data_IF_050581530563
#
_entry.id   IF_050581530563
#
_cell.length_a   1.000
_cell.length_b   1.000
_cell.length_c   1.000
_cell.angle_alpha   90.00
_cell.angle_beta   90.00
_cell.angle_gamma   90.00
#
_symmetry.space_group_name_H-M   'P 1'
#
loop_
_entity.id
_entity.type
_entity.pdbx_description
1 polymer ?
#
# COMPACT_ATOMS: atom_id res chain seq x y z
N UNK A 1 29.19 -16.27 39.36
CA UNK A 1 28.98 -17.71 39.93
C UNK A 1 27.56 -17.73 39.18
N UNK A 2 27.61 -18.41 37.67
CA UNK A 2 26.17 -19.49 37.17
C UNK A 2 26.15 -20.27 37.95
N UNK A 3 25.27 -20.64 38.08
CA UNK A 3 24.53 -21.84 38.78
C UNK A 3 24.68 -23.09 38.02
N UNK A 4 24.86 -23.88 38.94
CA UNK A 4 25.07 -25.36 37.66
C UNK A 4 24.14 -25.61 36.74
N UNK A 5 22.96 -25.53 37.21
CA UNK A 5 22.04 -25.76 36.24
C UNK A 5 21.55 -24.66 35.36
N UNK A 6 21.83 -23.26 35.26
CA UNK A 6 22.12 -22.19 34.50
C UNK A 6 23.46 -22.99 33.51
N UNK A 7 24.19 -23.47 33.73
CA UNK A 7 25.55 -23.95 32.49
C UNK A 7 24.62 -25.47 32.01
N UNK A 8 23.88 -25.97 32.79
CA UNK A 8 23.46 -26.90 31.83
C UNK A 8 22.89 -26.79 30.89
N UNK A 9 21.86 -25.52 30.99
CA UNK A 9 20.78 -24.86 30.00
C UNK A 9 21.60 -24.95 28.71
N UNK A 10 22.41 -23.88 29.11
CA UNK A 10 23.71 -23.24 28.41
C UNK A 10 23.96 -24.04 27.75
N UNK A 11 25.07 -25.31 28.04
CA UNK A 11 25.23 -26.27 28.01
C UNK A 11 24.49 -26.92 26.42
N UNK A 12 23.01 -27.11 26.54
CA UNK A 12 21.79 -27.86 25.72
C UNK A 12 21.39 -27.24 24.93
N UNK A 13 21.38 -26.02 25.05
CA UNK A 13 21.32 -24.73 23.72
C UNK A 13 22.62 -24.87 23.15
N UNK A 14 23.57 -25.25 23.30
CA UNK A 14 24.63 -24.76 22.18
C UNK A 14 25.27 -23.49 22.88
N UNK A 15 24.92 -22.67 24.13
CA UNK A 15 25.53 -21.30 24.18
C UNK A 15 24.32 -20.46 23.60
N UNK A 16 23.02 -20.45 23.24
CA UNK A 16 22.44 -19.86 22.73
C UNK A 16 21.98 -18.20 23.22
N UNK A 17 22.01 -17.06 22.50
CA UNK A 17 21.58 -16.08 23.24
C UNK A 17 20.44 -15.84 23.87
N UNK A 18 19.78 -15.24 24.78
CA UNK A 18 18.79 -15.11 25.66
C UNK A 18 17.66 -14.47 24.83
N UNK A 19 16.19 -15.02 25.33
CA UNK A 19 15.70 -14.40 24.28
C UNK A 19 15.07 -15.30 22.82
N UNK A 20 16.18 -16.25 22.82
CA UNK A 20 15.75 -17.41 21.67
C UNK A 20 15.52 -18.78 21.85
N UNK A 21 14.84 -19.56 20.62
CA UNK A 21 14.74 -20.79 20.37
C UNK A 21 13.65 -20.62 21.62
N UNK A 22 12.78 -20.17 21.97
CA UNK A 22 10.97 -20.07 22.66
C UNK A 22 10.35 -21.48 22.33
N UNK A 23 10.25 -21.64 20.88
CA UNK A 23 9.59 -22.97 20.67
C UNK A 23 9.75 -23.98 20.98
N UNK A 24 11.45 -24.07 20.47
CA UNK A 24 12.04 -25.73 21.45
C UNK A 24 12.59 -25.23 22.27
N UNK A 25 12.86 -24.68 23.56
CA UNK A 25 12.88 -24.50 24.84
C UNK A 25 11.34 -24.73 25.80
N UNK A 26 9.93 -24.63 25.11
CA UNK A 26 8.63 -25.27 25.39
C UNK A 26 8.69 -26.71 25.70
N UNK A 27 9.62 -27.54 24.62
CA UNK A 27 9.10 -28.71 24.26
C UNK A 27 10.39 -29.33 25.40
N UNK A 28 11.28 -28.76 25.37
CA UNK A 28 12.68 -29.08 26.28
C UNK A 28 12.44 -29.07 27.76
N UNK A 29 11.48 -27.71 28.04
CA UNK A 29 10.76 -28.01 29.73
C UNK A 29 9.73 -28.82 29.50
N UNK A 30 8.79 -28.82 29.10
CA UNK A 30 7.73 -30.25 28.79
C UNK A 30 8.72 -31.35 29.42
N UNK A 31 9.74 -32.17 28.69
CA UNK A 31 10.45 -33.35 29.11
C UNK A 31 11.61 -32.84 30.16
N UNK A 32 11.82 -32.09 30.50
CA UNK A 32 12.59 -31.94 31.95
C UNK A 32 11.84 -31.95 32.86
N UNK A 33 10.28 -31.10 33.10
CA UNK A 33 9.55 -31.25 33.89
C UNK A 33 8.78 -32.60 34.18
N UNK A 34 8.77 -33.52 33.11
CA UNK A 34 7.96 -34.61 32.80
C UNK A 34 6.41 -34.05 32.63
N UNK A 35 6.16 -33.49 31.81
CA UNK A 35 4.86 -33.08 31.94
C UNK A 35 4.38 -33.20 30.38
N UNK A 36 2.96 -33.21 29.98
CA UNK A 36 2.02 -33.70 28.59
C UNK A 36 1.67 -32.37 28.43
N UNK A 37 0.90 -31.23 29.41
CA UNK A 37 0.46 -30.31 28.55
C UNK A 37 1.59 -29.15 29.35
N UNK A 38 1.47 -28.05 28.32
CA UNK A 38 1.80 -26.71 28.86
C UNK A 38 1.19 -26.08 29.62
N UNK A 39 -0.08 -26.20 29.93
CA UNK A 39 -0.53 -25.67 31.18
C UNK A 39 -0.02 -26.32 32.84
N UNK A 40 0.70 -27.10 32.58
CA UNK A 40 1.38 -27.73 33.76
C UNK A 40 2.65 -26.72 34.27
N UNK A 41 3.26 -25.94 33.31
CA UNK A 41 4.46 -25.43 33.46
C UNK A 41 4.15 -24.58 34.56
N UNK A 42 5.26 -24.46 35.47
CA UNK A 42 4.76 -23.57 36.59
C UNK A 42 5.25 -21.63 35.82
N UNK A 43 4.23 -20.66 36.61
CA UNK A 43 3.85 -19.71 35.94
C UNK A 43 4.71 -18.99 35.95
N UNK A 44 6.24 -19.39 37.20
CA UNK A 44 7.18 -18.42 37.10
C UNK A 44 8.02 -18.69 36.58
N UNK A 45 8.17 -19.57 35.93
CA UNK A 45 8.79 -19.93 34.72
C UNK A 45 8.23 -19.22 33.49
N UNK A 46 7.67 -19.03 33.57
CA UNK A 46 6.52 -18.09 31.70
C UNK A 46 6.98 -17.11 32.55
N UNK A 47 6.91 -16.55 33.34
CA UNK A 47 7.20 -14.97 33.61
C UNK A 47 8.69 -14.74 33.51
N UNK A 48 9.58 -15.25 34.08
CA UNK A 48 11.03 -15.67 33.57
C UNK A 48 11.29 -15.22 32.48
N UNK A 49 10.88 -16.21 31.58
CA UNK A 49 11.46 -16.59 30.32
C UNK A 49 10.62 -15.30 29.59
N UNK A 50 9.35 -15.14 29.27
CA UNK A 50 8.83 -13.67 29.51
C UNK A 50 9.65 -12.57 29.23
N UNK A 51 10.13 -11.97 30.67
CA UNK A 51 10.93 -11.24 30.51
C UNK A 51 12.24 -11.03 30.48
N UNK A 52 12.97 -11.92 29.55
CA UNK A 52 13.57 -12.38 28.69
C UNK A 52 13.57 -11.70 26.97
N UNK A 53 12.58 -12.13 26.67
CA UNK A 53 11.75 -11.64 25.37
C UNK A 53 12.05 -10.40 25.11
N UNK A 54 12.07 -9.99 23.38
CA UNK A 54 11.89 -8.95 22.94
C UNK A 54 11.09 -8.00 23.61
N UNK A 55 11.24 -6.99 23.49
CA UNK A 55 9.75 -6.26 23.67
C UNK A 55 9.37 -6.14 22.19
N UNK A 56 7.70 -6.23 22.07
CA UNK A 56 7.22 -6.25 20.92
C UNK A 56 5.94 -5.21 20.90
N UNK A 57 6.01 -4.65 19.56
CA UNK A 57 4.91 -3.34 19.78
C UNK A 57 3.31 -3.68 19.76
N UNK A 58 3.38 -2.90 20.90
CA UNK A 58 1.69 -3.55 21.28
C UNK A 58 1.71 -4.60 22.33
N UNK A 59 2.98 -5.18 23.23
CA UNK A 59 3.44 -6.16 23.94
C UNK A 59 2.94 -6.94 24.07
N UNK A 60 3.16 -8.23 24.66
CA UNK A 60 2.63 -9.64 24.57
C UNK A 60 1.36 -9.90 25.31
N UNK A 61 0.65 -9.97 24.60
CA UNK A 61 -1.04 -10.31 25.01
C UNK A 61 -1.76 -10.95 26.49
N UNK A 62 -2.48 -10.14 26.83
CA UNK A 62 -3.10 -10.33 28.05
C UNK A 62 -4.24 -10.30 28.39
N UNK A 63 -5.26 -10.43 29.37
CA UNK A 63 -6.97 -10.77 29.54
C UNK A 63 -7.08 -9.21 29.67
N UNK A 64 -6.71 -7.92 29.32
CA UNK A 64 -7.35 -7.10 28.89
C UNK A 64 -7.03 -6.58 27.33
N UNK A 65 -6.09 -7.47 26.34
CA UNK A 65 -6.12 -7.60 25.32
C UNK A 65 -7.36 -7.80 24.46
N UNK A 66 -8.55 -8.70 25.06
CA UNK A 66 -9.26 -9.36 24.82
C UNK A 66 -10.59 -8.70 23.68
N UNK A 67 -10.46 -7.52 25.07
CA UNK A 67 -11.79 -6.53 24.35
C UNK A 67 -11.43 -5.66 23.24
N UNK A 68 -10.25 -4.81 23.30
CA UNK A 68 -9.89 -4.20 22.34
C UNK A 68 -9.88 -5.01 20.96
N UNK A 69 -9.31 -6.13 20.65
CA UNK A 69 -8.69 -6.96 19.74
C UNK A 69 -10.33 -7.50 19.29
N UNK A 70 -10.93 -7.69 20.15
CA UNK A 70 -12.59 -8.15 19.61
C UNK A 70 -13.14 -6.87 19.19
N UNK A 71 -12.95 -5.53 19.25
CA UNK A 71 -13.67 -3.96 19.07
C UNK A 71 -13.09 -4.20 17.69
N UNK A 72 -11.61 -4.33 17.06
CA UNK A 72 -11.12 -4.22 16.15
C UNK A 72 -11.34 -5.05 15.11
N UNK A 73 -11.34 -6.13 15.55
CA UNK A 73 -11.59 -7.57 14.65
C UNK A 73 -12.92 -7.07 14.06
N UNK A 74 -14.26 -6.60 14.80
CA UNK A 74 -15.64 -6.62 14.61
C UNK A 74 -15.06 -5.23 13.52
N UNK A 75 -14.55 -4.24 13.32
CA UNK A 75 -14.62 -3.37 12.49
C UNK A 75 -13.79 -3.83 11.43
N UNK A 76 -12.69 -4.73 11.30
CA UNK A 76 -11.79 -4.88 10.30
C UNK A 76 -12.69 -6.35 9.21
N UNK A 77 -13.56 -6.42 9.80
CA UNK A 77 -14.50 -7.61 9.51
C UNK A 77 -15.34 -6.84 8.32
N UNK A 78 -15.89 -5.86 9.23
CA UNK A 78 -16.85 -4.56 8.17
C UNK A 78 -16.44 -3.83 7.14
N UNK A 79 -14.81 -3.36 7.27
CA UNK A 79 -14.06 -2.81 6.60
C UNK A 79 -13.85 -4.29 5.41
N UNK A 80 -13.33 -5.06 5.29
CA UNK A 80 -13.44 -5.99 4.41
C UNK A 80 -13.95 -6.61 3.67
N UNK A 81 -15.56 -6.76 4.03
CA UNK A 81 -16.87 -6.68 3.33
C UNK A 81 -17.37 -5.63 2.34
N UNK A 82 -17.28 -4.47 3.40
CA UNK A 82 -17.26 -3.24 2.38
C UNK A 82 -16.09 -3.35 1.40
N UNK A 83 -15.12 -3.28 1.16
CA UNK A 83 -14.16 -3.44 0.22
C UNK A 83 -14.45 -4.69 -0.81
N UNK A 84 -14.61 -5.67 -0.71
CA UNK A 84 -14.82 -6.35 -1.01
C UNK A 84 -16.08 -6.52 -2.14
N UNK A 85 -17.45 -5.80 -1.07
CA UNK A 85 -18.60 -5.83 -1.68
C UNK A 85 -18.18 -4.68 -2.74
N UNK A 86 -17.72 -3.61 -2.56
CA UNK A 86 -18.01 -2.21 -3.40
C UNK A 86 -17.13 -2.75 -5.20
N UNK A 87 -15.51 -3.88 -4.49
CA UNK A 87 -14.99 -4.32 -5.84
C UNK A 87 -15.95 -5.19 -6.20
N UNK A 88 -16.72 -5.88 -6.03
CA UNK A 88 -17.94 -7.39 -6.65
C UNK A 88 -18.72 -6.02 -7.70
N UNK A 89 -19.23 -5.00 -6.76
CA UNK A 89 -20.59 -4.44 -7.56
C UNK A 89 -19.86 -4.03 -9.05
N UNK A 90 -18.21 -2.91 -8.91
CA UNK A 90 -17.42 -2.30 -9.74
C UNK A 90 -17.51 -3.41 -10.57
N UNK A 91 -16.55 -4.31 -10.30
CA UNK A 91 -16.02 -5.67 -11.31
C UNK A 91 -17.49 -5.82 -12.24
N UNK A 92 -18.95 -6.55 -11.19
CA UNK A 92 -19.67 -6.57 -12.20
C UNK A 92 -20.17 -5.62 -12.91
N UNK A 93 -20.18 -4.73 -12.80
CA UNK A 93 -20.33 -3.32 -14.13
C UNK A 93 -19.32 -3.24 -15.18
N UNK A 94 -18.18 -3.79 -15.31
CA UNK A 94 -17.36 -3.40 -16.17
C UNK A 94 -16.02 -2.19 -15.34
N UNK A 95 -16.56 -2.08 -13.97
CA UNK A 95 -15.25 -1.31 -13.68
C UNK A 95 -14.34 -1.94 -12.57
N UNK A 96 -13.27 -2.74 -13.26
CA UNK A 96 -11.84 -3.23 -12.68
C UNK A 96 -10.98 -2.02 -12.10
N UNK A 97 -11.26 -2.03 -10.50
CA UNK A 97 -10.35 -1.45 -9.80
C UNK A 97 -9.47 -2.50 -8.77
N UNK A 98 -8.97 -3.09 -8.97
CA UNK A 98 -7.97 -4.59 -8.04
C UNK A 98 -7.69 -3.69 -6.71
N UNK A 99 -7.52 -2.26 -6.62
CA UNK A 99 -6.71 -1.92 -5.36
C UNK A 99 -7.82 -1.71 -4.12
N UNK A 100 -9.43 -2.28 -4.40
CA UNK A 100 -9.99 -2.40 -3.78
C UNK A 100 -9.92 -3.68 -3.32
N UNK A 101 -9.82 -4.91 -4.18
CA UNK A 101 -9.16 -5.76 -3.94
C UNK A 101 -7.98 -6.46 -2.67
N UNK A 102 -7.39 -5.17 -3.01
CA UNK A 102 -6.20 -5.08 -2.03
C UNK A 102 -6.75 -4.99 -0.64
N UNK A 103 -7.47 -3.67 -0.69
CA UNK A 103 -7.71 -3.35 0.37
C UNK A 103 -8.81 -4.28 1.32
N UNK A 104 -9.32 -4.92 0.79
CA UNK A 104 -10.08 -6.48 0.88
C UNK A 104 -9.29 -7.25 2.00
N UNK A 105 -8.32 -7.69 0.46
CA UNK A 105 -6.95 -8.57 1.73
C UNK A 105 -6.19 -7.97 3.01
N UNK A 106 -5.82 -7.03 2.78
CA UNK A 106 -5.31 -6.25 3.70
C UNK A 106 -6.23 -6.22 5.21
N UNK A 107 -7.19 -5.77 4.92
CA UNK A 107 -8.25 -6.35 6.54
C UNK A 107 -8.93 -7.17 6.55
N UNK A 108 -8.83 -8.02 5.78
CA UNK A 108 -8.58 -9.39 5.88
C UNK A 108 -7.37 -9.96 7.07
N UNK A 109 -6.32 -9.69 6.78
CA UNK A 109 -4.67 -9.78 7.31
C UNK A 109 -4.93 -9.39 8.91
N UNK A 110 -5.89 -7.85 8.89
CA UNK A 110 -5.58 -7.11 10.34
C UNK A 110 -7.18 -8.12 10.99
N UNK A 111 -8.05 -7.97 11.08
CA UNK A 111 -9.09 -9.02 11.57
C UNK A 111 -8.57 -10.71 11.82
N UNK A 112 -7.64 -11.01 11.19
CA UNK A 112 -6.77 -12.64 11.31
C UNK A 112 -6.17 -12.11 12.74
N UNK A 113 -5.66 -11.27 12.32
CA UNK A 113 -4.26 -10.67 12.96
C UNK A 113 -4.79 -10.58 14.68
N UNK A 114 -6.01 -9.64 14.67
CA UNK A 114 -6.28 -9.63 16.25
C UNK A 114 -7.29 -10.46 16.43
N UNK A 115 -7.94 -11.66 15.84
CA UNK A 115 -8.55 -13.06 16.20
C UNK A 115 -7.61 -13.63 16.56
N UNK A 116 -6.74 -13.77 16.05
CA UNK A 116 -5.12 -14.60 17.05
C UNK A 116 -4.82 -14.15 17.63
N UNK A 117 -4.36 -12.66 18.17
CA UNK A 117 -4.08 -12.40 19.58
C UNK A 117 -5.00 -12.09 20.76
N UNK A 118 -6.26 -12.38 20.68
CA UNK A 118 -7.32 -12.57 21.02
C UNK A 118 -7.03 -14.14 21.32
N UNK A 119 -6.94 -15.15 20.97
CA UNK A 119 -6.79 -16.56 21.37
C UNK A 119 -5.15 -16.56 22.43
N UNK A 120 -3.78 -15.86 21.99
CA UNK A 120 -2.80 -15.50 22.73
C UNK A 120 -2.97 -14.90 23.66
N UNK A 121 -4.11 -13.88 24.06
CA UNK A 121 -4.18 -13.31 25.38
C UNK A 121 -5.01 -14.26 26.18
N UNK A 122 -5.39 -15.74 25.89
CA UNK A 122 -5.79 -16.67 26.54
C UNK A 122 -4.73 -17.47 26.91
N UNK A 123 -3.76 -17.23 26.18
CA UNK A 123 -3.07 -18.26 26.66
C UNK A 123 -1.68 -18.23 25.80
N UNK A 124 -0.65 -17.48 26.44
CA UNK A 124 0.90 -16.88 26.03
C UNK A 124 1.73 -17.77 25.76
N UNK A 125 1.60 -19.21 26.43
CA UNK A 125 2.38 -20.25 25.55
C UNK A 125 1.73 -20.88 24.20
N UNK A 126 0.77 -20.21 23.59
CA UNK A 126 0.43 -20.69 21.80
C UNK A 126 1.61 -20.10 21.05
N UNK A 127 2.63 -20.10 21.16
CA UNK A 127 3.81 -19.20 21.05
C UNK A 127 3.27 -18.97 18.88
N UNK A 128 2.86 -20.54 18.63
CA UNK A 128 2.65 -20.43 16.89
C UNK A 128 2.10 -19.15 16.51
N UNK A 129 0.82 -19.26 17.26
CA UNK A 129 -0.52 -18.31 17.07
C UNK A 129 -0.23 -17.08 17.44
N UNK A 130 0.69 -16.49 18.84
CA UNK A 130 1.52 -15.57 18.61
C UNK A 130 2.26 -14.73 17.40
N UNK A 131 3.20 -15.89 16.91
CA UNK A 131 4.16 -15.71 15.64
C UNK A 131 3.65 -14.93 14.17
N UNK A 132 2.16 -15.88 14.48
CA UNK A 132 1.26 -15.46 13.36
C UNK A 132 0.15 -14.31 13.70
N UNK A 133 -0.17 -14.09 14.87
CA UNK A 133 -0.67 -12.60 15.31
C UNK A 133 0.19 -11.76 14.97
N UNK A 134 1.56 -11.49 15.33
CA UNK A 134 2.79 -10.61 14.92
C UNK A 134 2.54 -10.11 13.63
N UNK A 135 3.03 -11.31 12.91
CA UNK A 135 3.01 -10.84 11.20
C UNK A 135 2.14 -10.47 10.53
N UNK A 136 0.98 -11.09 10.63
CA UNK A 136 -0.66 -10.77 10.54
C UNK A 136 -0.93 -9.03 10.95
N UNK A 137 -0.12 -8.62 11.91
CA UNK A 137 -0.79 -7.30 12.86
C UNK A 137 0.19 -6.29 11.81
N UNK A 138 2.01 -6.84 11.77
CA UNK A 138 2.90 -5.85 11.07
C UNK A 138 2.49 -5.34 9.64
N UNK A 139 2.33 -6.00 8.93
CA UNK A 139 2.39 -6.55 7.38
C UNK A 139 1.44 -5.15 6.53
N UNK A 140 0.14 -4.93 7.52
CA UNK A 140 -0.94 -4.12 6.90
C UNK A 140 -0.76 -3.02 6.20
N UNK A 141 0.58 -2.10 7.69
CA UNK A 141 1.14 -0.52 6.92
C UNK A 141 1.81 -0.63 5.94
N UNK A 142 2.37 -1.86 5.84
CA UNK A 142 3.40 -1.82 4.56
C UNK A 142 2.70 -1.97 2.73
N UNK A 143 1.45 -2.76 3.15
CA UNK A 143 0.13 -2.65 2.12
C UNK A 143 -0.60 -1.34 1.78
N UNK A 144 -0.93 -0.44 3.02
CA UNK A 144 -1.67 0.68 3.00
C UNK A 144 -0.64 1.59 2.42
N UNK A 145 0.76 1.72 3.02
CA UNK A 145 1.60 2.44 2.45
C UNK A 145 2.11 2.33 0.63
N UNK A 146 2.11 1.19 0.23
CA UNK A 146 1.79 0.65 -1.16
C UNK A 146 0.80 1.21 -1.77
N UNK A 147 -0.23 1.10 -0.97
CA UNK A 147 -1.60 1.37 -1.46
C UNK A 147 -1.88 3.17 -2.03
N UNK A 148 -1.18 4.04 -1.39
CA UNK A 148 -1.22 5.26 -0.92
C UNK A 148 -0.29 6.05 -2.44
N UNK A 149 1.15 4.78 -2.33
CA UNK A 149 1.58 5.07 -3.39
C UNK A 149 1.37 4.82 -5.38
N UNK A 150 0.56 3.64 -5.12
CA UNK A 150 -0.53 3.24 -6.40
C UNK A 150 -1.12 4.56 -6.67
N UNK A 151 -1.83 5.33 -5.60
CA UNK A 151 -2.83 6.07 -5.49
C UNK A 151 -2.02 7.68 -5.74
N UNK A 152 -1.10 7.88 -5.69
CA UNK A 152 0.09 8.87 -5.63
C UNK A 152 0.52 8.97 -7.34
N UNK A 153 0.62 7.88 -7.41
CA UNK A 153 1.45 7.90 -9.00
C UNK A 153 0.01 8.00 -10.02
N UNK A 154 -0.84 7.26 -9.85
CA UNK A 154 -2.01 7.66 -10.90
C UNK A 154 -2.18 9.31 -10.44
N UNK A 155 -2.23 9.95 -9.35
CA UNK A 155 -2.52 11.53 -9.51
C UNK A 155 -1.08 12.37 -10.08
N UNK A 156 0.21 11.83 -10.11
CA UNK A 156 1.47 12.20 -10.74
C UNK A 156 0.79 12.07 -11.82
N UNK A 157 0.80 10.82 -12.71
CA UNK A 157 0.37 10.10 -13.92
C UNK A 157 -1.09 11.53 -14.79
N UNK A 158 -1.97 11.70 -14.15
CA UNK A 158 -2.91 12.52 -14.02
C UNK A 158 -2.31 13.76 -14.69
N UNK A 159 -1.75 14.70 -13.81
CA UNK A 159 -0.72 15.41 -14.31
C UNK A 159 0.44 15.76 -15.39
N UNK A 160 1.13 14.77 -15.10
CA UNK A 160 2.41 14.29 -16.58
C UNK A 160 1.58 13.15 -17.37
N UNK A 161 0.84 13.17 -18.02
CA UNK A 161 0.14 12.08 -18.82
C UNK A 161 1.15 11.51 -19.68
N UNK A 162 2.55 12.53 -20.20
CA UNK A 162 3.23 12.01 -21.45
C UNK A 162 4.06 10.87 -20.44
N UNK A 163 4.97 12.05 -19.20
CA UNK A 163 6.06 10.89 -19.26
C UNK A 163 5.38 10.11 -17.82
N UNK A 164 4.09 9.91 -16.96
CA UNK A 164 3.67 8.45 -16.56
C UNK A 164 3.31 7.86 -16.82
N UNK A 165 2.84 7.96 -18.30
CA UNK A 165 2.91 6.80 -19.03
C UNK A 165 3.97 6.03 -20.23
N UNK A 166 5.38 6.74 -19.43
CA UNK A 166 6.22 6.19 -19.99
C UNK A 166 6.69 4.84 -19.66
N UNK A 167 7.29 3.68 -20.27
CA UNK A 167 7.87 2.62 -19.99
C UNK A 167 9.09 2.58 -18.60
N UNK A 168 9.58 3.80 -19.32
CA UNK A 168 11.17 3.76 -18.14
C UNK A 168 10.31 4.07 -16.26
N UNK A 169 9.22 5.49 -16.59
CA UNK A 169 8.73 5.53 -15.42
C UNK A 169 7.74 4.02 -14.76
N UNK A 170 7.25 3.38 -15.54
CA UNK A 170 6.63 2.15 -15.19
C UNK A 170 7.18 0.80 -14.69
N UNK A 171 8.78 0.67 -15.25
CA UNK A 171 9.08 0.01 -14.58
C UNK A 171 10.39 0.37 -13.39
N UNK A 172 10.28 1.94 -13.06
CA UNK A 172 11.36 2.23 -12.05
C UNK A 172 9.73 2.24 -10.51
N UNK A 173 8.78 2.36 -11.17
CA UNK A 173 7.59 1.84 -10.08
C UNK A 173 7.66 0.42 -10.08
N UNK A 174 7.55 -0.39 -10.67
CA UNK A 174 8.32 -1.64 -9.90
C UNK A 174 9.23 -2.34 -9.56
N UNK A 175 10.08 -1.80 -9.71
CA UNK A 175 11.71 -1.79 -9.36
C UNK A 175 11.01 -1.72 -7.54
N UNK A 176 10.64 -0.05 -7.39
CA UNK A 176 10.41 0.15 -5.78
C UNK A 176 9.32 -1.07 -5.81
N UNK A 177 8.05 -1.19 -5.96
CA UNK A 177 7.37 -2.02 -5.42
C UNK A 177 8.14 -3.51 -5.44
N UNK A 178 8.89 -4.44 -6.24
CA UNK A 178 9.92 -5.22 -5.93
C UNK A 178 10.79 -5.15 -4.65
N UNK A 179 11.22 -4.21 -4.60
CA UNK A 179 12.45 -3.66 -3.10
C UNK A 179 11.79 -4.04 -2.57
N UNK A 180 10.26 -3.01 -1.63
CA UNK A 180 9.60 -3.59 -0.65
C UNK A 180 9.39 -4.75 -0.76
N UNK A 181 9.02 -5.26 -1.29
CA UNK A 181 8.51 -7.10 -1.16
C UNK A 181 9.29 -7.60 -0.45
N UNK A 182 11.18 -7.44 -1.00
CA UNK A 182 11.84 -8.08 -0.61
C UNK A 182 12.26 -7.41 0.83
N UNK A 183 12.59 -6.14 1.21
CA UNK A 183 12.47 -5.83 2.44
C UNK A 183 11.39 -6.07 3.45
N UNK A 184 10.33 -6.68 3.02
CA UNK A 184 9.10 -7.26 3.46
C UNK A 184 9.64 -8.84 3.98
N UNK A 185 9.84 -9.64 3.39
CA UNK A 185 10.16 -10.71 3.35
C UNK A 185 11.40 -10.96 4.37
N UNK A 186 12.46 -10.56 3.95
CA UNK A 186 13.84 -10.14 4.95
C UNK A 186 13.40 -9.75 5.93
N UNK A 187 12.25 -8.73 6.98
CA UNK A 187 11.64 -8.35 8.01
C UNK A 187 11.18 -9.83 8.85
N UNK A 188 10.17 -10.69 7.70
CA UNK A 188 9.34 -11.65 8.18
C UNK A 188 10.57 -12.89 9.08
N UNK A 189 11.71 -12.82 8.65
CA UNK A 189 12.14 -13.80 8.82
C UNK A 189 13.12 -13.74 9.27
N UNK A 190 14.08 -12.39 9.19
CA UNK A 190 14.55 -12.10 10.84
C UNK A 190 13.85 -12.06 12.02
N UNK A 191 12.34 -11.38 11.92
CA UNK A 191 11.65 -11.45 13.07
C UNK A 191 11.19 -12.68 13.70
N UNK A 192 10.54 -13.40 13.13
CA UNK A 192 10.42 -14.95 13.50
C UNK A 192 11.44 -15.96 13.58
N UNK A 193 12.62 -16.09 12.92
CA UNK A 193 13.75 -16.90 13.41
C UNK A 193 14.66 -16.68 15.13
N UNK A 194 14.63 -16.13 15.43
CA UNK A 194 14.80 -15.90 16.48
C UNK A 194 13.74 -16.57 17.73
N UNK A 195 12.50 -16.95 17.28
CA UNK A 195 11.68 -17.27 18.13
C UNK A 195 11.70 -18.93 17.98
N UNK A 196 12.06 -19.68 16.58
CA UNK A 196 11.80 -21.14 16.23
C UNK A 196 13.20 -21.39 16.80
N UNK A 197 14.31 -20.98 16.81
CA UNK A 197 15.72 -21.38 16.68
C UNK A 197 16.62 -21.09 17.69
N UNK A 198 17.29 -21.89 18.48
CA UNK A 198 18.46 -21.03 19.44
C UNK A 198 19.53 -20.88 18.40
N UNK A 199 19.38 -19.16 18.26
CA UNK A 199 20.60 -18.61 17.91
C UNK A 199 22.02 -18.30 18.80
N UNK A 200 23.40 -18.36 18.34
CA UNK A 200 24.41 -17.28 19.06
C UNK A 200 24.09 -16.25 19.06
N UNK A 201 24.59 -15.13 19.87
CA UNK A 201 24.50 -14.01 20.36
C UNK A 201 24.46 -12.84 18.96
N UNK A 202 25.72 -13.39 18.08
CA UNK A 202 26.44 -13.10 16.79
C UNK A 202 24.97 -12.97 15.85
N UNK A 203 24.41 -14.34 15.77
CA UNK A 203 22.80 -14.68 14.67
C UNK A 203 21.91 -13.88 15.15
N UNK A 204 21.28 -13.57 16.63
CA UNK A 204 20.84 -12.78 17.11
C UNK A 204 20.44 -11.27 17.18
N UNK A 205 22.05 -10.82 17.08
CA UNK A 205 22.34 -9.21 16.82
C UNK A 205 21.97 -8.79 15.38
N UNK A 206 22.11 -9.86 14.80
CA UNK A 206 21.96 -10.09 12.60
C UNK A 206 20.64 -9.62 12.58
N UNK A 207 19.50 -10.29 13.25
CA UNK A 207 18.04 -10.80 12.92
C UNK A 207 17.75 -9.16 13.22
N UNK A 208 18.47 -8.82 14.89
CA UNK A 208 17.71 -7.56 15.23
C UNK A 208 18.41 -6.58 14.33
N UNK A 209 19.61 -6.36 13.81
CA UNK A 209 19.82 -5.28 12.92
C UNK A 209 19.20 -5.12 11.40
N UNK A 210 18.72 -6.59 10.75
CA UNK A 210 17.86 -6.58 9.87
C UNK A 210 16.46 -6.30 9.81
N UNK A 211 16.25 -6.17 11.23
CA UNK A 211 14.76 -5.39 11.58
C UNK A 211 14.91 -4.10 11.84
N UNK A 212 16.18 -3.31 12.26
CA UNK A 212 16.47 -2.25 12.54
C UNK A 212 16.33 -1.70 11.19
N UNK A 213 16.99 -2.03 10.46
CA UNK A 213 17.71 -1.64 9.04
C UNK A 213 15.52 -1.29 8.05
N UNK A 214 15.40 -3.05 7.99
CA UNK A 214 14.01 -3.06 7.29
C UNK A 214 12.96 -1.71 7.92
N UNK A 215 13.11 -1.51 9.32
CA UNK A 215 12.01 -0.75 9.83
C UNK A 215 12.48 1.07 8.93
N UNK A 216 13.61 1.65 8.83
CA UNK A 216 14.13 2.64 8.72
C UNK A 216 13.68 2.59 7.00
N UNK A 217 13.70 1.63 6.52
CA UNK A 217 13.15 1.32 5.15
C UNK A 217 12.04 1.43 4.64
N UNK A 218 11.00 0.59 5.31
CA UNK A 218 9.78 0.88 5.41
C UNK A 218 9.26 2.38 5.76
N UNK A 219 9.78 3.03 6.94
CA UNK A 219 9.53 4.71 7.55
C UNK A 219 9.84 5.37 6.03
N UNK A 220 10.66 5.14 5.40
CA UNK A 220 11.32 5.73 4.45
C UNK A 220 10.16 5.81 3.09
N UNK A 221 9.56 4.54 3.40
CA UNK A 221 8.70 3.90 1.91
C UNK A 221 7.92 4.64 1.79
N UNK A 222 7.33 4.92 3.31
CA UNK A 222 5.93 5.20 3.67
C UNK A 222 5.84 6.96 3.36
N UNK A 223 6.41 7.58 3.49
CA UNK A 223 7.09 8.97 2.94
C UNK A 223 7.12 9.14 1.43
N UNK A 224 7.16 8.23 0.48
CA UNK A 224 7.27 8.41 -0.41
C UNK A 224 6.01 8.50 -1.72
N UNK A 225 4.76 8.03 -1.15
CA UNK A 225 3.29 8.80 -1.18
C UNK A 225 3.56 10.21 -1.23
N UNK A 226 4.20 10.96 -0.38
CA UNK A 226 3.48 12.40 0.23
C UNK A 226 4.80 13.24 -0.66
N UNK A 227 5.82 12.45 -1.02
CA UNK A 227 7.07 13.22 -1.83
C UNK A 227 6.86 13.14 -2.91
N UNK A 228 5.65 11.73 -3.66
CA UNK A 228 5.18 12.00 -5.16
C UNK A 228 4.40 12.99 -5.41
N UNK A 229 3.41 13.08 -4.41
CA UNK A 229 1.88 14.09 -4.35
C UNK A 229 2.84 15.68 -4.52
N UNK A 230 3.90 16.27 -3.41
CA UNK A 230 4.49 17.13 -3.72
C UNK A 230 4.84 17.20 -4.92
N UNK A 231 5.96 16.17 -5.79
CA UNK A 231 6.75 16.26 -7.04
C UNK A 231 5.64 16.68 -7.79
N UNK A 232 4.58 15.94 -7.84
CA UNK A 232 3.40 16.20 -8.68
C UNK A 232 3.17 18.01 -8.60
N UNK A 233 2.98 18.54 -7.52
CA UNK A 233 2.63 20.12 -7.60
C UNK A 233 3.77 21.01 -8.10
N UNK A 234 5.45 20.52 -7.90
CA UNK A 234 6.25 20.88 -7.88
C UNK A 234 6.85 21.22 -9.57
N UNK A 235 6.46 19.69 -10.39
CA UNK A 235 6.63 19.66 -11.74
C UNK A 235 6.04 20.62 -12.58
N UNK A 236 6.06 21.60 -13.22
CA UNK A 236 5.47 22.04 -13.90
C UNK A 236 5.08 20.77 -15.17
N UNK A 237 4.06 21.27 -15.86
CA UNK A 237 3.24 19.88 -16.54
C UNK A 237 4.20 21.08 -17.97
N UNK A 238 4.63 19.98 -19.56
CA UNK A 238 5.13 20.28 -20.05
C UNK A 238 4.22 20.71 -20.86
N UNK A 239 4.98 21.18 -22.71
CA UNK A 239 3.80 21.86 -23.40
C UNK A 239 3.59 19.81 -24.00
N UNK A 240 4.63 19.28 -24.19
CA UNK A 240 4.15 18.07 -24.41
C UNK A 240 2.59 17.17 -23.73
N UNK A 241 2.60 17.64 -22.46
CA UNK A 241 2.00 17.19 -21.22
C UNK A 241 0.57 18.01 -21.45
N UNK A 242 0.26 19.43 -21.97
CA UNK A 242 -1.18 19.85 -22.66
C UNK A 242 -1.66 19.46 -23.99
N UNK A 243 -0.42 19.36 -24.56
CA UNK A 243 -0.80 18.61 -26.06
C UNK A 243 -1.54 17.52 -26.03
N UNK A 244 -1.24 16.55 -24.98
CA UNK A 244 -1.53 15.31 -25.32
C UNK A 244 -3.07 14.55 -25.27
N UNK A 245 -3.05 14.36 -26.23
CA UNK A 245 -4.53 13.29 -26.39
C UNK A 245 -4.83 12.18 -25.10
N UNK A 246 -5.45 12.81 -24.18
CA UNK A 246 -6.22 12.19 -23.09
C UNK A 246 -7.01 11.12 -23.05
N UNK A 247 -7.07 9.67 -23.05
CA UNK A 247 -8.28 9.15 -22.41
C UNK A 247 -8.73 8.93 -20.66
N UNK A 248 -9.62 9.65 -20.55
CA UNK A 248 -10.42 9.70 -19.21
C UNK A 248 -11.58 8.60 -19.07
N UNK A 249 -12.35 9.00 -17.98
CA UNK A 249 -13.28 8.18 -17.67
C UNK A 249 -14.36 9.12 -17.72
N UNK A 250 -14.88 9.65 -18.31
CA UNK A 250 -15.92 10.54 -18.57
C UNK A 250 -17.52 10.47 -17.99
N UNK A 251 -17.41 8.99 -18.25
CA UNK A 251 -18.73 8.19 -17.56
C UNK A 251 -19.28 8.35 -16.38
N UNK A 252 -17.91 8.72 -15.12
CA UNK A 252 -17.91 8.72 -14.02
C UNK A 252 -18.94 10.31 -13.55
N UNK A 253 -20.20 10.46 -13.38
CA UNK A 253 -20.61 11.72 -13.01
C UNK A 253 -20.72 11.68 -11.40
N UNK A 254 -20.16 11.23 -10.42
CA UNK A 254 -20.34 11.67 -8.96
C UNK A 254 -19.53 10.72 -8.49
N UNK A 255 -18.91 10.86 -7.04
CA UNK A 255 -18.31 10.40 -6.25
C UNK A 255 -18.91 10.00 -5.01
N UNK A 256 -20.23 10.46 -4.85
CA UNK A 256 -21.35 9.69 -3.70
C UNK A 256 -20.93 8.37 -3.48
N UNK A 257 -20.50 8.27 -1.98
CA UNK A 257 -20.53 6.78 -1.63
C UNK A 257 -21.72 5.92 -1.81
N UNK A 258 -23.17 6.34 -2.48
CA UNK A 258 -24.11 5.43 -2.58
C UNK A 258 -23.91 5.70 -4.31
N UNK A 259 -22.94 6.42 -5.26
CA UNK A 259 -23.27 6.11 -6.52
C UNK A 259 -22.28 4.97 -7.30
N UNK A 260 -23.29 4.77 -8.74
CA UNK A 260 -22.61 3.61 -8.98
C UNK A 260 -22.66 4.10 -10.51
N UNK A 261 -21.56 4.00 -11.47
CA UNK A 261 -21.30 4.33 -13.05
C UNK A 261 -22.45 3.09 -13.64
N UNK A 262 -23.07 3.34 -14.61
CA UNK A 262 -24.09 2.62 -15.44
C UNK A 262 -23.07 1.55 -15.81
N UNK A 263 -23.74 0.08 -16.01
CA UNK A 263 -23.49 -1.04 -16.44
C UNK A 263 -22.57 -0.94 -17.82
N UNK A 264 -21.40 -1.49 -17.94
CA UNK A 264 -20.65 -1.33 -18.84
C UNK A 264 -20.49 0.04 -19.81
N UNK A 265 -20.37 1.15 -18.67
CA UNK A 265 -20.25 2.54 -19.65
C UNK A 265 -18.89 2.96 -19.94
N UNK A 266 -18.24 1.84 -19.51
CA UNK A 266 -16.49 1.85 -19.76
C UNK A 266 -16.64 1.33 -21.08
N UNK A 267 -17.03 0.09 -21.70
CA UNK A 267 -16.84 -0.14 -22.90
C UNK A 267 -17.69 0.83 -23.46
N UNK A 268 -18.63 1.33 -23.43
CA UNK A 268 -19.50 2.52 -24.54
C UNK A 268 -18.58 3.43 -24.43
N UNK A 269 -18.38 4.57 -23.19
CA UNK A 269 -16.91 5.22 -23.31
C UNK A 269 -15.62 4.70 -24.10
N UNK A 270 -15.57 3.64 -24.50
CA UNK A 270 -14.31 3.35 -24.86
C UNK A 270 -14.76 3.66 -26.53
N UNK A 271 -15.37 3.05 -27.20
CA UNK A 271 -16.08 3.73 -28.63
C UNK A 271 -16.34 4.96 -29.00
N UNK A 272 -17.07 5.47 -27.73
CA UNK A 272 -17.43 6.56 -28.21
C UNK A 272 -16.38 7.79 -27.99
N UNK A 273 -15.35 7.32 -27.36
CA UNK A 273 -13.48 8.10 -27.85
C UNK A 273 -13.25 7.13 -28.99
N UNK A 274 -13.36 6.41 -28.94
CA UNK A 274 -12.52 5.95 -30.41
C UNK A 274 -12.84 7.07 -32.02
N UNK A 275 -14.57 6.46 -31.70
CA UNK A 275 -14.69 7.02 -32.72
C UNK A 275 -14.68 8.80 -32.89
N UNK A 276 -14.48 8.97 -31.76
CA UNK A 276 -14.03 10.62 -31.90
C UNK A 276 -13.02 10.98 -32.43
N UNK A 277 -12.03 10.21 -31.97
CA UNK A 277 -10.65 10.67 -31.95
C UNK A 277 -9.78 9.65 -33.28
N UNK A 278 -10.92 8.58 -34.08
CA UNK A 278 -10.33 8.04 -35.05
C UNK A 278 -9.05 8.72 -35.99
N UNK A 279 -9.33 9.82 -35.80
CA UNK A 279 -8.37 10.52 -37.01
C UNK A 279 -7.20 11.47 -36.41
N UNK A 280 -7.18 11.01 -35.16
CA UNK A 280 -6.02 11.51 -34.05
C UNK A 280 -5.24 11.06 -34.83
N UNK A 281 -3.62 11.64 -34.95
CA UNK A 281 -2.85 10.31 -35.06
C UNK A 281 -1.98 10.32 -33.17
N UNK A 282 -2.30 11.12 -32.74
CA UNK A 282 -1.27 10.77 -31.31
C UNK A 282 -2.09 9.83 -30.55
N UNK A 283 -0.75 9.32 -29.63
CA UNK A 283 -1.56 7.70 -29.31
C UNK A 283 -2.28 8.44 -27.79
N UNK A 284 -2.85 8.04 -27.63
CA UNK A 284 -4.43 8.34 -25.97
C UNK A 284 -3.59 7.98 -25.06
N UNK A 285 -3.06 8.55 -24.12
CA UNK A 285 -2.69 8.62 -22.71
C UNK A 285 -3.53 8.47 -21.49
N UNK A 286 -3.57 7.19 -20.97
CA UNK A 286 -4.80 7.10 -20.22
C UNK A 286 -4.62 7.58 -18.78
N UNK A 287 -5.77 8.22 -17.84
CA UNK A 287 -5.91 8.83 -16.78
C UNK A 287 -6.53 8.76 -15.61
N UNK A 288 -6.72 9.16 -14.59
CA UNK A 288 -7.98 9.06 -13.67
C UNK A 288 -8.68 10.29 -14.20
N UNK A 289 -9.76 10.28 -13.20
CA UNK A 289 -11.08 11.03 -13.95
C UNK A 289 -10.99 12.60 -13.62
N UNK A 290 -10.43 13.37 -14.85
CA UNK A 290 -9.98 14.63 -14.18
C UNK A 290 -10.96 15.47 -13.84
N UNK A 291 -10.12 16.66 -13.32
CA UNK A 291 -11.14 17.44 -12.28
C UNK A 291 -11.29 18.75 -13.47
N UNK A 292 -11.91 18.33 -14.14
CA UNK A 292 -12.00 19.54 -15.29
C UNK A 292 -10.56 20.09 -15.58
N UNK A 293 -9.12 19.39 -16.49
CA UNK A 293 -8.47 19.85 -17.47
C UNK A 293 -9.26 21.09 -17.96
N UNK A 294 -9.20 22.47 -17.51
CA UNK A 294 -9.30 23.43 -18.36
C UNK A 294 -8.90 23.38 -20.33
N UNK A 295 -9.83 22.93 -20.61
CA UNK A 295 -10.06 22.60 -22.40
C UNK A 295 -9.89 24.06 -22.67
N UNK A 296 -8.99 25.28 -22.01
CA UNK A 296 -8.58 26.68 -22.71
C UNK A 296 -8.25 26.35 -24.37
N UNK A 297 -9.02 27.19 -24.92
CA UNK A 297 -9.20 26.60 -26.35
C UNK A 297 -9.37 25.60 -27.18
N UNK A 298 -10.78 25.60 -27.59
CA UNK A 298 -10.88 25.30 -29.46
C UNK A 298 -12.11 26.06 -29.41
N UNK A 299 -12.25 26.74 -30.66
CA UNK A 299 -12.64 28.00 -31.34
C UNK A 299 -14.05 26.94 -31.48
N UNK A 300 -15.25 28.11 -31.53
CA UNK A 300 -16.45 28.02 -32.14
C UNK A 300 -16.77 27.50 -33.68
N UNK A 301 -17.73 26.05 -34.01
CA UNK A 301 -18.43 26.04 -34.79
C UNK A 301 -18.56 24.91 -35.35
N UNK A 302 -19.82 23.87 -34.58
CA UNK A 302 -20.06 23.08 -34.97
C UNK A 302 -21.08 22.33 -33.90
N UNK A 303 -21.12 22.85 -32.53
CA UNK A 303 -21.68 21.74 -31.46
C UNK A 303 -22.76 22.40 -30.66
N UNK A 304 -23.60 23.72 -31.17
CA UNK A 304 -24.72 24.46 -30.88
C UNK A 304 -25.87 23.13 -30.81
N UNK A 305 -26.43 22.54 -31.48
CA UNK A 305 -27.52 21.92 -31.85
C UNK A 305 -27.36 20.06 -30.86
N UNK A 306 -26.12 19.78 -30.54
CA UNK A 306 -26.42 18.59 -30.04
C UNK A 306 -26.02 18.74 -28.31
N UNK A 307 -25.21 19.83 -27.65
CA UNK A 307 -25.14 20.35 -26.73
C UNK A 307 -26.40 20.43 -26.10
N UNK A 308 -27.40 21.13 -26.07
CA UNK A 308 -28.63 21.48 -25.91
C UNK A 308 -29.01 20.89 -25.07
N UNK A 309 -29.71 20.02 -25.18
CA UNK A 309 -30.26 18.68 -24.67
C UNK A 309 -29.41 18.30 -23.80
N UNK A 310 -28.18 17.78 -23.32
CA UNK A 310 -27.08 17.08 -22.67
C UNK A 310 -26.58 18.65 -21.75
N UNK A 311 -26.18 19.69 -21.95
CA UNK A 311 -25.78 20.93 -21.23
C UNK A 311 -27.35 21.24 -20.15
N UNK A 312 -28.32 21.11 -20.52
CA UNK A 312 -29.63 21.65 -19.74
C UNK A 312 -29.60 20.54 -18.49
N UNK A 313 -29.30 19.05 -18.48
CA UNK A 313 -29.17 18.36 -17.26
C UNK A 313 -27.93 17.93 -16.61
N UNK A 314 -26.62 19.27 -17.67
CA UNK A 314 -25.48 19.16 -17.19
C UNK A 314 -24.85 20.28 -16.35
N UNK A 315 -25.75 21.47 -15.99
CA UNK A 315 -25.35 22.54 -15.50
C UNK A 315 -25.06 22.20 -14.19
N UNK A 316 -25.02 21.51 -13.50
CA UNK A 316 -23.81 21.50 -12.59
C UNK A 316 -22.93 20.27 -12.62
N UNK A 317 -22.23 20.13 -13.72
CA UNK A 317 -21.04 19.41 -13.86
C UNK A 317 -19.74 19.92 -13.27
N UNK A 318 -19.78 19.73 -11.48
CA UNK A 318 -18.15 19.33 -11.50
C UNK A 318 -17.25 19.95 -11.58
N UNK A 319 -16.54 21.37 -11.54
CA UNK A 319 -15.04 21.29 -11.26
C UNK A 319 -15.06 20.13 -9.76
N UNK A 320 -14.43 18.80 -11.02
CA UNK A 320 -13.86 17.94 -9.92
C UNK A 320 -12.54 18.35 -9.12
N UNK A 321 -11.86 19.11 -8.53
CA UNK A 321 -11.25 19.61 -8.02
C UNK A 321 -10.40 17.86 -7.12
N UNK A 322 -9.11 18.09 -7.38
CA UNK A 322 -8.62 16.34 -7.23
C UNK A 322 -8.02 16.68 -5.89
N UNK A 323 -8.53 18.14 -5.36
CA UNK A 323 -8.25 18.45 -3.77
C UNK A 323 -8.68 17.57 -2.48
N UNK A 324 -9.65 17.23 -2.95
CA UNK A 324 -10.31 15.73 -1.87
C UNK A 324 -9.13 14.60 -2.12
N UNK A 325 -9.45 14.45 -3.27
CA UNK A 325 -8.28 13.15 -3.90
C UNK A 325 -6.92 12.88 -2.91
N UNK A 326 -6.03 14.17 -3.76
CA UNK A 326 -5.10 14.41 -2.66
C UNK A 326 -4.83 14.37 -1.44
N UNK A 327 -5.95 15.35 -0.55
CA UNK A 327 -6.18 15.51 0.65
C UNK A 327 -6.19 14.28 1.76
N UNK A 328 -7.18 13.29 0.94
CA UNK A 328 -7.43 11.73 1.45
C UNK A 328 -5.98 10.79 1.42
N UNK A 329 -5.19 11.35 0.00
CA UNK A 329 -3.89 10.25 0.09
C UNK A 329 -2.88 11.27 1.21
N UNK A 330 -2.73 12.45 1.19
CA UNK A 330 -1.75 13.31 1.94
C UNK A 330 -1.89 12.74 3.26
N UNK A 331 -3.72 12.72 3.99
CA UNK A 331 -3.99 12.31 5.26
C UNK A 331 -3.82 11.14 6.04
N UNK A 332 -4.03 10.02 4.81
CA UNK A 332 -3.79 8.48 4.86
C UNK A 332 -2.08 8.01 4.99
N UNK A 333 -1.21 9.04 3.79
CA UNK A 333 0.07 8.53 3.98
C UNK A 333 1.08 9.28 5.09
N UNK A 334 0.05 10.11 5.71
CA UNK A 334 1.18 10.76 7.64
C UNK A 334 0.38 9.89 8.11
N UNK A 335 -1.18 9.32 7.97
CA UNK A 335 -1.06 8.28 9.54
C UNK A 335 -0.16 7.00 9.07
N UNK A 336 -0.06 6.20 7.90
CA UNK A 336 0.71 5.26 7.52
C UNK A 336 2.21 5.78 8.45
N UNK A 337 2.76 7.11 8.09
CA UNK A 337 4.10 7.59 8.39
C UNK A 337 4.39 7.56 9.75
N UNK A 338 3.74 7.73 10.62
CA UNK A 338 3.31 7.86 11.74
C UNK A 338 3.53 6.19 12.88
N UNK A 339 2.79 5.69 11.76
CA UNK A 339 2.61 3.90 12.43
C UNK A 339 4.03 3.38 12.24
N UNK A 340 4.73 3.60 10.82
CA UNK A 340 5.58 3.11 10.79
C UNK A 340 7.12 3.89 11.58
N UNK A 341 7.11 4.64 11.80
CA UNK A 341 8.27 6.11 12.64
C UNK A 341 8.20 5.35 13.97
N UNK A 342 7.00 5.27 14.46
CA UNK A 342 6.75 4.13 15.88
C UNK A 342 7.40 3.54 16.20
N UNK A 343 6.77 2.51 15.18
CA UNK A 343 7.53 0.87 14.71
C UNK A 343 9.11 0.89 14.70
N UNK A 344 9.44 1.85 14.09
CA UNK A 344 10.94 2.43 13.64
C UNK A 344 11.71 2.21 14.66
N UNK A 345 11.25 3.05 16.20
CA UNK A 345 11.58 3.98 17.25
C UNK A 345 12.11 2.69 18.28
N UNK A 346 10.68 2.18 17.79
CA UNK A 346 10.40 0.54 18.83
C UNK A 346 11.62 -0.50 18.60
N UNK A 347 11.71 -0.32 17.42
CA UNK A 347 13.01 -1.62 17.14
C UNK A 347 14.22 -1.03 17.12
N UNK A 348 14.44 0.89 17.41
CA UNK A 348 16.19 0.84 17.51
C UNK A 348 16.12 0.99 19.49
N UNK A 349 15.19 0.86 20.20
CA UNK A 349 15.37 0.97 21.45
C UNK A 349 15.60 -0.48 22.03
N UNK A 350 15.05 -1.78 21.38
CA UNK A 350 15.40 -2.59 21.04
C UNK A 350 15.82 -3.26 22.92
N UNK A 351 14.45 -3.24 23.32
CA UNK A 351 14.49 -3.56 25.11
C UNK A 351 14.07 -5.11 24.87
N UNK A 352 13.78 -5.65 26.27
CA UNK A 352 13.54 -6.62 26.64
C UNK A 352 12.10 -6.29 27.55
N UNK A 353 10.92 -7.46 27.05
CA UNK A 353 9.94 -7.49 28.68
C UNK A 353 10.24 -6.78 29.79
N UNK A 354 10.96 -6.92 30.38
CA UNK A 354 11.31 -6.58 31.93
C UNK A 354 11.42 -5.40 31.72
N UNK A 355 12.06 -4.53 30.87
CA UNK A 355 12.65 -2.90 30.93
C UNK A 355 11.78 -2.33 29.69
N UNK A 356 10.38 -3.17 29.53
CA UNK A 356 10.01 -2.72 28.22
C UNK A 356 8.97 -1.15 28.59
N UNK A 357 9.91 -0.07 27.35
CA UNK A 357 9.51 1.41 27.84
C UNK A 357 8.12 1.11 27.07
N UNK A 358 7.20 2.68 27.53
CA UNK A 358 6.13 3.50 27.49
C UNK A 358 5.31 3.05 25.88
N UNK A 359 6.41 2.75 24.52
CA UNK A 359 6.42 2.73 23.52
C UNK A 359 5.55 1.33 23.02
N UNK A 360 5.70 0.53 23.66
CA UNK A 360 5.52 -0.64 23.49
C UNK A 360 3.91 -1.24 23.91
N UNK A 361 3.65 -0.15 24.84
CA UNK A 361 2.00 -0.34 25.73
C UNK A 361 1.22 -0.89 24.37
N UNK A 362 0.36 -1.84 24.40
CA UNK A 362 -1.04 -2.18 23.98
C UNK A 362 -1.84 -0.86 23.40
N UNK A 363 -1.84 0.07 24.18
CA UNK A 363 -2.61 1.09 23.82
C UNK A 363 -2.36 1.83 22.44
N UNK A 364 -1.06 1.93 22.35
CA UNK A 364 -0.09 2.86 20.97
C UNK A 364 -0.23 1.83 20.21
N UNK A 365 -0.42 0.28 20.14
CA UNK A 365 -0.60 -0.51 18.92
C UNK A 365 -1.80 -0.52 18.55
N UNK A 366 -3.00 -0.38 19.40
CA UNK A 366 -4.24 -0.24 18.95
C UNK A 366 -4.57 1.44 18.34
N UNK A 367 -3.86 2.00 18.71
CA UNK A 367 -4.36 3.61 18.36
C UNK A 367 -3.52 3.48 17.25
N UNK A 368 -2.06 3.19 16.90
CA UNK A 368 -1.49 2.98 15.50
C UNK A 368 -2.34 2.18 14.41
N UNK A 369 -2.59 0.78 14.57
CA UNK A 369 -2.86 -0.25 13.62
C UNK A 369 -4.17 -0.70 14.11
N UNK A 370 -4.95 -0.10 14.76
CA UNK A 370 -6.45 0.09 15.18
C UNK A 370 -7.14 1.26 15.21
N UNK A 371 -7.15 2.54 15.34
CA UNK A 371 -7.86 3.37 14.98
C UNK A 371 -7.66 4.58 13.80
N UNK A 372 -6.17 4.78 13.80
CA UNK A 372 -5.64 5.46 12.17
C UNK A 372 -5.62 4.69 11.30
N UNK A 373 -5.84 3.66 11.12
CA UNK A 373 -6.15 2.52 10.25
C UNK A 373 -7.34 2.10 9.55
N UNK A 374 -7.97 2.45 10.88
CA UNK A 374 -10.01 2.22 10.40
C UNK A 374 -10.23 3.83 10.05
N UNK A 375 -9.36 5.38 10.15
CA UNK A 375 -9.55 6.19 10.04
C UNK A 375 -9.54 6.24 8.17
N UNK A 376 -8.19 5.46 7.97
CA UNK A 376 -7.71 5.56 6.34
C UNK A 376 -8.80 4.82 5.68
N UNK A 377 -9.56 3.72 6.11
CA UNK A 377 -10.38 3.26 5.61
C UNK A 377 -11.44 3.77 5.45
N UNK A 378 -12.14 4.49 6.61
CA UNK A 378 -13.41 5.37 6.07
C UNK A 378 -13.23 6.70 4.98
N UNK A 379 -11.90 7.16 5.48
CA UNK A 379 -11.72 8.42 4.20
C UNK A 379 -11.74 7.08 2.53
N UNK A 380 -10.94 6.46 2.43
CA UNK A 380 -11.05 5.34 1.52
C UNK A 380 -12.44 4.77 0.80
N UNK A 381 -13.30 4.35 2.04
CA UNK A 381 -14.43 3.96 1.41
C UNK A 381 -15.87 5.21 1.13
N UNK A 382 -15.84 6.31 1.81
CA UNK A 382 -16.27 7.29 2.34
C UNK A 382 -15.84 8.10 0.33
N UNK A 383 -14.72 8.38 0.59
CA UNK A 383 -13.78 9.25 -0.75
C UNK A 383 -14.02 8.85 -1.79
N UNK A 384 -14.78 7.30 -1.98
CA UNK A 384 -14.61 6.80 -3.03
C UNK A 384 -13.87 6.19 -3.97
N UNK A 385 -12.43 6.29 -3.45
CA UNK A 385 -11.47 6.05 -4.12
C UNK A 385 -10.92 5.34 -5.39
N UNK A 386 -11.93 4.41 -5.38
CA UNK A 386 -12.54 3.33 -6.63
C UNK A 386 -12.57 3.92 -7.64
N UNK A 387 -13.73 5.12 -7.84
CA UNK A 387 -14.53 6.17 -8.80
C UNK A 387 -13.02 7.35 -8.83
N UNK A 388 -12.68 7.99 -7.92
CA UNK A 388 -11.59 9.12 -8.00
C UNK A 388 -10.54 8.26 -8.58
N UNK A 389 -9.79 7.74 -8.28
CA UNK A 389 -8.50 6.78 -8.58
C UNK A 389 -8.97 6.02 -9.76
N UNK A 390 -10.04 5.96 -10.44
CA UNK A 390 -9.89 4.88 -11.76
C UNK A 390 -9.46 5.27 -12.87
N UNK A 391 -8.67 4.38 -13.76
CA UNK A 391 -7.77 4.65 -14.61
C UNK A 391 -8.33 3.59 -15.70
N UNK A 392 -9.10 3.99 -17.02
CA UNK A 392 -9.32 2.64 -17.95
C UNK A 392 -8.38 1.67 -17.94
N UNK A 393 -8.86 0.46 -18.57
CA UNK A 393 -8.47 0.02 -18.89
C UNK A 393 -7.52 -0.64 -20.41
N UNK A 394 -6.75 -1.14 -20.79
CA UNK A 394 -6.45 -1.08 -21.99
C UNK A 394 -7.41 -1.41 -23.42
N UNK A 395 -7.55 0.12 -24.56
CA UNK A 395 -8.64 -0.62 -25.33
C UNK A 395 -8.46 -2.11 -25.91
N UNK A 396 -9.84 -2.47 -26.09
CA UNK A 396 -9.96 -3.56 -26.86
C UNK A 396 -9.10 -3.85 -28.48
N UNK A 397 -9.02 -4.87 -28.91
CA UNK A 397 -7.69 -5.48 -29.79
C UNK A 397 -8.31 -4.39 -31.08
N UNK A 398 -9.21 -4.49 -31.66
CA UNK A 398 -10.24 -3.92 -32.52
C UNK A 398 -10.27 -2.24 -32.57
N UNK A 399 -10.36 -1.69 -31.48
CA UNK A 399 -10.13 -0.29 -31.00
C UNK A 399 -8.62 0.21 -31.13
N UNK A 400 -7.42 -0.39 -30.49
CA UNK A 400 -6.42 -0.25 -30.16
C UNK A 400 -5.74 -0.36 -32.03
N UNK A 401 -6.54 -1.38 -32.60
CA UNK A 401 -5.75 -1.76 -34.22
C UNK A 401 -6.08 0.23 -34.88
N UNK A 402 -7.42 0.59 -34.86
CA UNK A 402 -8.08 1.87 -35.45
C UNK A 402 -6.93 3.11 -34.80
N UNK A 403 -6.68 3.33 -33.33
CA UNK A 403 -6.27 4.36 -33.07
C UNK A 403 -4.16 4.19 -33.92
N UNK A 404 -3.97 3.33 -33.81
CA UNK A 404 -2.38 2.95 -34.42
C UNK A 404 -2.60 3.12 -35.80
N UNK A 405 -3.59 2.34 -36.67
CA UNK A 405 -3.98 3.04 -38.44
C UNK A 405 -3.68 4.36 -38.45
N UNK A 406 -4.13 5.36 -37.14
CA UNK A 406 -4.42 6.65 -37.06
C UNK A 406 -3.26 7.52 -37.49
N UNK A 407 -2.77 6.83 -36.04
CA UNK A 407 -1.40 7.28 -35.73
C UNK A 407 -0.11 7.24 -36.96
N UNK A 408 -0.32 5.66 -37.74
CA UNK A 408 0.40 5.27 -39.14
C UNK A 408 0.35 5.92 -40.49
N UNK A 409 -0.44 6.47 -40.41
CA UNK A 409 -1.70 7.07 -41.75
C UNK A 409 -1.04 8.44 -41.47
N UNK A 410 -1.23 9.63 -40.03
CA UNK A 410 -0.79 10.60 -40.11
C UNK A 410 1.25 10.88 -40.19
N UNK A 411 1.50 9.87 -39.75
CA UNK A 411 3.39 9.44 -40.00
C UNK A 411 3.75 9.57 -41.80
N UNK A 412 2.83 8.51 -42.19
CA UNK A 412 3.27 8.84 -43.49
C UNK A 412 2.88 10.13 -44.52
N UNK A 413 1.79 10.76 -44.37
CA UNK A 413 1.60 11.83 -45.22
C UNK A 413 2.31 13.05 -44.59
N UNK A 414 2.95 13.44 -43.57
CA UNK A 414 4.44 13.86 -43.28
C UNK A 414 5.36 13.58 -42.63
N UNK A 415 6.59 12.98 -43.45
CA UNK A 415 7.05 12.20 -43.23
C UNK A 415 8.33 13.00 -42.69
N UNK A 416 8.27 14.52 -42.67
CA UNK A 416 9.43 15.16 -41.70
C UNK A 416 9.65 15.86 -40.58
N UNK A 417 9.67 15.47 -39.46
CA UNK A 417 9.80 16.35 -38.38
C UNK A 417 10.44 15.32 -36.87
N UNK A 418 11.50 14.25 -37.81
CA UNK A 418 12.22 12.98 -36.48
C UNK A 418 13.50 12.95 -36.45
N UNK A 419 14.16 13.36 -37.32
CA UNK A 419 15.55 13.58 -37.69
C UNK A 419 16.35 15.24 -37.92
N UNK A 420 15.86 16.31 -37.56
CA UNK A 420 16.02 17.38 -37.19
C UNK A 420 16.85 17.62 -35.68
N UNK A 421 16.25 16.55 -34.61
CA UNK A 421 16.52 16.67 -33.45
C UNK A 421 17.74 16.09 -33.04
N UNK A 422 17.91 15.03 -33.76
CA UNK A 422 19.41 14.30 -33.78
C UNK A 422 20.38 15.00 -34.04
N UNK A 423 20.64 15.31 -34.85
CA UNK A 423 21.66 16.18 -35.27
C UNK A 423 22.11 17.16 -34.96
N UNK A 424 21.44 18.45 -33.98
CA UNK A 424 21.89 19.44 -33.84
C UNK A 424 22.58 19.71 -32.46
N UNK A 425 22.56 18.62 -31.83
CA UNK A 425 23.16 18.35 -30.20
C UNK A 425 24.67 18.00 -30.74
N UNK A 426 24.76 17.28 -31.97
CA UNK A 426 26.22 16.79 -32.20
C UNK A 426 27.21 17.84 -32.39
N UNK A 427 27.10 19.20 -33.13
CA UNK A 427 27.95 20.06 -33.72
C UNK A 427 28.14 20.88 -32.66
N UNK A 428 27.49 21.30 -31.00
CA UNK A 428 27.74 22.20 -30.80
C UNK A 428 28.98 22.74 -29.26
N UNK A 429 29.71 21.25 -29.66
CA UNK A 429 30.51 21.11 -28.47
C UNK A 429 32.49 21.10 -29.29
N UNK A 430 32.45 21.63 -30.13
CA UNK A 430 33.47 22.08 -30.64
C UNK A 430 33.62 23.36 -31.07
N UNK A 431 33.72 24.50 -30.46
CA UNK A 431 34.93 25.70 -31.28
C UNK A 431 34.55 26.74 -29.96
N UNK A 432 35.43 26.73 -29.32
CA UNK A 432 35.65 28.25 -28.65
C UNK A 432 37.14 28.21 -27.66
N UNK A 433 38.12 28.83 -28.39
CA UNK A 433 38.89 29.13 -27.20
C UNK A 433 38.68 30.02 -26.03
#
# INVERSE_FOLDING_TARGET
>A
MSSAIAELIRSQTGGAADGTGIVKLLEITKGFLHIDSTSQIPQFLVDYVQDQQQSQFGSYPDHKDIAPSGLFLAIFVIIAIAHGSLFTINYMRGHRFWLSLGFCFYATMRWIGFALRIVWAKNILKLHVGIASEVLLVLPIVFLASFNLVLAQRIFTWKHPVFGNTKIFWYAMLAIYSVVIAVVIMTIIAGVVPYLYFLSRSHYDMCRNVVKVTSILITLYSLLSIAFVIMTYIVPTSQSDKDALVYQPFWIKSFSPFYFPIKNAQSEGEDIFVQRYQNDAREPKRTIVGGGLDLSELNENDEVAELNEFEQAGEQKFSLKHNISVTIITITSVFVFIGALFRCIACFIDDTFASQSWIYDPVVMYVLWGALETICNILYLIGRIDLRFYRPDNFKKENREIILSASKTANSDYPEAKEADLVSSNQSSQTRV
#
